data_IF_900343242851
#
_entry.id   IF_900343242851
#
_cell.length_a   1.000
_cell.length_b   1.000
_cell.length_c   1.000
_cell.angle_alpha   90.00
_cell.angle_beta   90.00
_cell.angle_gamma   90.00
#
_symmetry.space_group_name_H-M   'P 1'
#
loop_
_entity.id
_entity.type
_entity.pdbx_description
1 polymer ?
#
# COMPACT_ATOMS: atom_id res chain seq x y z
N UNK A 1 22.23 -32.97 -52.93
CA UNK A 1 22.13 -34.53 -51.64
C UNK A 1 23.59 -35.03 -51.54
N UNK A 2 24.68 -34.62 -50.76
CA UNK A 2 25.59 -36.07 -50.36
C UNK A 2 25.16 -36.58 -49.00
N UNK A 3 25.10 -37.83 -48.67
CA UNK A 3 24.76 -38.95 -47.92
C UNK A 3 25.77 -38.46 -46.82
N UNK A 4 25.38 -38.24 -45.69
CA UNK A 4 26.60 -38.65 -44.00
C UNK A 4 26.29 -39.89 -43.78
N UNK A 5 27.37 -40.09 -42.86
CA UNK A 5 27.32 -41.77 -42.65
C UNK A 5 27.41 -41.96 -41.02
N UNK A 6 26.16 -42.76 -40.34
CA UNK A 6 25.62 -43.14 -39.62
C UNK A 6 27.20 -43.14 -38.16
N UNK A 7 27.10 -42.48 -36.96
CA UNK A 7 27.38 -43.98 -35.99
C UNK A 7 26.77 -43.78 -34.87
N UNK A 8 26.43 -45.31 -34.96
CA UNK A 8 25.52 -45.95 -33.44
C UNK A 8 26.45 -46.36 -32.87
N UNK A 9 25.94 -46.07 -31.59
CA UNK A 9 25.63 -47.23 -30.30
C UNK A 9 26.64 -46.67 -28.93
N UNK A 10 25.96 -46.59 -27.83
CA UNK A 10 24.97 -47.29 -27.41
C UNK A 10 25.37 -46.61 -25.74
N UNK A 11 24.34 -46.30 -25.07
CA UNK A 11 23.45 -47.15 -23.65
C UNK A 11 22.51 -46.70 -23.42
N UNK A 12 21.23 -46.99 -23.02
CA UNK A 12 19.79 -46.59 -22.27
C UNK A 12 20.42 -46.89 -21.07
N UNK A 13 19.09 -46.06 -19.93
CA UNK A 13 18.94 -46.34 -18.71
C UNK A 13 18.19 -45.59 -17.82
N UNK A 14 17.20 -45.35 -17.48
CA UNK A 14 16.57 -44.91 -16.68
C UNK A 14 16.17 -43.13 -16.92
N UNK A 15 14.33 -42.97 -17.32
CA UNK A 15 13.12 -42.52 -15.97
C UNK A 15 13.60 -40.93 -15.43
N UNK A 16 12.67 -40.73 -15.44
CA UNK A 16 11.90 -39.37 -14.95
C UNK A 16 11.98 -39.60 -13.51
N UNK A 17 11.55 -39.03 -12.58
CA UNK A 17 11.99 -37.76 -12.06
C UNK A 17 12.58 -36.67 -10.95
N UNK A 18 13.59 -36.05 -10.62
CA UNK A 18 14.18 -35.76 -9.44
C UNK A 18 14.16 -33.98 -9.17
N UNK A 19 13.41 -33.18 -8.55
CA UNK A 19 13.15 -32.37 -7.28
C UNK A 19 14.35 -31.51 -7.64
N UNK A 20 14.07 -30.66 -7.21
CA UNK A 20 14.79 -28.90 -6.76
C UNK A 20 16.03 -29.08 -7.13
N UNK A 21 16.38 -28.43 -8.34
CA UNK A 21 17.33 -26.83 -8.12
C UNK A 21 17.52 -26.39 -6.62
N UNK A 22 18.48 -27.38 -6.21
CA UNK A 22 18.70 -26.46 -4.76
C UNK A 22 20.11 -25.50 -5.12
N UNK A 23 19.84 -24.15 -5.09
CA UNK A 23 21.21 -23.19 -5.97
C UNK A 23 22.08 -23.19 -3.83
N UNK A 24 22.58 -23.64 -3.71
CA UNK A 24 23.54 -23.74 -2.59
C UNK A 24 24.63 -22.59 -2.75
N UNK A 25 24.03 -21.84 -2.17
CA UNK A 25 25.33 -20.71 -1.63
C UNK A 25 24.87 -19.31 -0.52
N UNK A 26 23.49 -19.87 0.35
CA UNK A 26 23.42 -19.09 1.43
C UNK A 26 23.09 -19.70 2.59
N UNK A 27 24.17 -20.72 3.35
CA UNK A 27 24.27 -21.27 4.70
C UNK A 27 25.51 -20.34 5.35
N UNK A 28 24.92 -18.67 6.03
CA UNK A 28 26.12 -18.09 6.52
C UNK A 28 26.06 -16.89 7.22
N UNK A 29 25.16 -16.07 5.88
CA UNK A 29 24.67 -14.68 6.21
C UNK A 29 23.12 -14.31 6.50
N UNK A 30 22.59 -14.63 7.04
CA UNK A 30 21.05 -14.69 7.27
C UNK A 30 20.36 -13.97 6.52
N UNK A 31 19.99 -14.07 5.15
CA UNK A 31 18.64 -13.51 3.82
C UNK A 31 18.49 -12.41 4.32
N UNK A 32 19.49 -11.01 4.79
CA UNK A 32 18.85 -9.71 5.52
C UNK A 32 18.85 -8.49 3.98
N UNK A 33 19.30 -9.17 2.95
CA UNK A 33 19.34 -8.14 1.49
C UNK A 33 19.01 -8.46 0.21
N UNK A 34 19.11 -9.36 0.22
CA UNK A 34 18.04 -10.06 -1.01
C UNK A 34 16.47 -10.06 -1.49
N UNK A 35 15.59 -8.79 -2.00
CA UNK A 35 14.97 -8.49 -2.80
C UNK A 35 14.11 -9.48 -2.86
N UNK A 36 13.80 -11.16 -2.25
CA UNK A 36 13.22 -12.12 -1.96
C UNK A 36 12.97 -12.21 -0.43
N UNK A 37 12.78 -11.78 0.61
CA UNK A 37 12.30 -12.29 1.71
C UNK A 37 11.12 -12.75 1.68
N UNK A 38 10.65 -13.81 2.39
CA UNK A 38 9.40 -14.42 2.77
C UNK A 38 9.04 -13.48 3.51
N UNK A 39 7.60 -13.09 3.56
CA UNK A 39 6.93 -11.98 4.63
C UNK A 39 7.32 -12.85 5.66
N UNK A 40 7.33 -11.89 6.94
CA UNK A 40 6.90 -12.57 8.32
C UNK A 40 5.53 -13.70 8.76
N UNK A 41 5.72 -14.40 9.67
CA UNK A 41 4.22 -15.52 9.75
C UNK A 41 3.18 -14.58 10.19
N UNK A 42 3.41 -13.27 10.66
CA UNK A 42 2.41 -12.07 11.18
C UNK A 42 2.21 -10.76 9.96
N UNK A 43 2.90 -11.44 8.82
CA UNK A 43 2.47 -10.35 7.37
C UNK A 43 1.56 -10.89 6.79
N UNK A 44 0.47 -9.01 6.58
CA UNK A 44 -0.86 -8.84 6.07
C UNK A 44 -0.34 -9.80 4.70
N UNK A 45 -0.93 -11.02 4.16
CA UNK A 45 -0.62 -12.08 3.00
C UNK A 45 -2.07 -11.21 1.78
N UNK A 46 -1.38 -10.44 0.89
CA UNK A 46 -2.69 -9.98 -0.08
C UNK A 46 -3.28 -11.14 -1.10
N UNK A 47 -3.05 -11.80 -1.17
CA UNK A 47 -3.28 -13.70 -1.11
C UNK A 47 -4.57 -14.02 -0.57
N UNK A 48 -4.55 -13.32 0.77
CA UNK A 48 -5.64 -13.98 1.75
C UNK A 48 -6.64 -12.66 1.74
N UNK A 49 -6.07 -11.47 1.42
CA UNK A 49 -6.94 -10.27 1.42
C UNK A 49 -8.94 -11.07 1.76
N UNK A 50 -9.36 -9.97 2.62
CA UNK A 50 -11.01 -10.50 2.63
C UNK A 50 -11.48 -9.65 1.54
N UNK A 51 -11.00 -8.95 0.88
CA UNK A 51 -11.58 -8.55 -0.45
C UNK A 51 -12.00 -7.40 -0.51
N UNK A 52 -13.05 -6.50 -1.02
CA UNK A 52 -13.50 -5.01 -1.46
C UNK A 52 -14.95 -5.08 -0.79
N UNK A 53 -15.69 -3.84 -0.56
CA UNK A 53 -16.88 -3.76 -0.33
C UNK A 53 -17.72 -4.12 -2.07
N UNK A 54 -17.17 -3.50 -3.44
CA UNK A 54 -17.95 -3.78 -4.28
C UNK A 54 -17.17 -4.97 -4.81
N UNK A 55 -17.74 -6.21 -5.90
CA UNK A 55 -17.07 -6.93 -6.22
C UNK A 55 -16.57 -6.08 -7.41
N UNK A 56 -15.26 -6.59 -7.58
CA UNK A 56 -13.91 -5.95 -8.67
C UNK A 56 -13.17 -7.06 -9.04
N UNK A 57 -12.73 -7.50 -10.55
CA UNK A 57 -12.21 -8.21 -10.60
C UNK A 57 -10.31 -7.76 -10.20
N UNK A 58 -9.67 -8.95 -9.53
CA UNK A 58 -8.28 -8.78 -9.03
C UNK A 58 -7.67 -7.97 -10.51
N UNK A 59 -6.54 -7.12 -10.04
CA UNK A 59 -5.56 -6.41 -11.02
C UNK A 59 -4.71 -7.92 -11.63
N UNK A 60 -4.14 -7.59 -12.94
CA UNK A 60 -3.50 -8.86 -13.33
C UNK A 60 -2.17 -9.00 -12.68
N UNK A 61 -1.67 -7.47 -12.81
CA UNK A 61 -0.19 -7.22 -11.87
C UNK A 61 -0.19 -6.71 -11.09
N UNK A 62 -0.69 -6.35 -10.41
CA UNK A 62 -0.70 -5.56 -8.67
C UNK A 62 -1.56 -6.69 -7.54
N UNK A 63 -0.80 -6.40 -6.89
CA UNK A 63 -1.52 -6.80 -5.41
C UNK A 63 -2.77 -6.08 -5.19
N UNK A 64 -3.62 -6.35 -4.14
CA UNK A 64 -4.88 -5.53 -3.65
C UNK A 64 -4.58 -4.30 -3.04
N UNK A 65 -3.20 -4.41 -2.19
CA UNK A 65 -2.77 -3.01 -1.60
C UNK A 65 -1.84 -2.31 -2.37
N UNK A 66 -0.80 -2.73 -3.54
CA UNK A 66 -0.55 -1.87 -4.87
C UNK A 66 -1.66 -0.90 -5.50
N UNK A 67 -2.95 -1.67 -5.48
CA UNK A 67 -3.96 -1.01 -6.65
C UNK A 67 -4.55 0.05 -5.13
N UNK A 68 -4.50 -0.10 -3.77
CA UNK A 68 -5.25 0.65 -3.21
C UNK A 68 -3.93 1.89 -3.08
N UNK A 69 -2.93 1.84 -2.88
CA UNK A 69 -2.00 2.71 -2.76
C UNK A 69 -2.05 3.58 -3.96
N UNK A 70 -2.40 3.26 -5.37
CA UNK A 70 -2.50 3.75 -6.80
C UNK A 70 -3.58 4.74 -6.80
N UNK A 71 -4.82 4.03 -6.03
CA UNK A 71 -5.82 4.56 -5.63
C UNK A 71 -5.68 6.04 -4.79
N UNK A 72 -5.03 5.71 -3.95
CA UNK A 72 -5.08 6.95 -2.83
C UNK A 72 -3.97 8.12 -3.32
N UNK A 73 -2.98 7.91 -4.29
CA UNK A 73 -2.29 8.51 -4.88
C UNK A 73 -3.10 9.33 -5.61
N UNK A 74 -3.88 8.80 -6.49
CA UNK A 74 -4.47 9.34 -7.23
C UNK A 74 -5.82 10.32 -6.82
N UNK A 75 -6.44 10.41 -5.65
CA UNK A 75 -7.53 10.43 -5.27
C UNK A 75 -7.94 12.34 -5.60
N UNK A 76 -8.39 12.69 -5.28
CA UNK A 76 -9.00 14.53 -4.75
C UNK A 76 -8.66 14.63 -3.76
N UNK A 77 -9.05 13.95 -2.55
CA UNK A 77 -8.23 14.30 -1.66
C UNK A 77 -7.39 13.87 -1.14
N UNK A 78 -6.67 13.09 -1.67
CA UNK A 78 -4.54 13.34 -1.38
C UNK A 78 -3.92 14.52 -2.53
N UNK A 79 -4.71 14.92 -3.50
CA UNK A 79 -4.12 15.95 -4.13
C UNK A 79 -4.22 17.59 -2.92
N UNK A 80 -5.47 17.35 -2.52
CA UNK A 80 -5.63 18.51 -1.64
C UNK A 80 -4.54 18.67 -0.75
N UNK A 81 -4.42 17.69 -0.05
CA UNK A 81 -2.81 17.95 1.24
C UNK A 81 -1.85 18.51 0.57
N UNK A 82 -1.48 19.27 -0.46
CA UNK A 82 -0.84 19.94 -0.91
C UNK A 82 -0.84 21.46 -0.41
N UNK A 83 -2.05 21.69 -0.69
CA UNK A 83 -2.82 23.26 0.26
C UNK A 83 -2.98 23.08 1.68
N UNK A 84 -3.30 21.67 2.38
CA UNK A 84 -3.19 21.70 3.78
C UNK A 84 -1.88 22.26 4.82
N UNK A 85 -1.51 22.99 4.92
CA UNK A 85 -0.69 23.39 6.01
C UNK A 85 -0.21 22.36 7.43
N UNK A 86 0.26 21.74 7.62
CA UNK A 86 0.85 20.94 9.04
C UNK A 86 1.58 22.08 10.06
N UNK A 87 0.81 22.16 10.95
CA UNK A 87 1.02 23.47 11.89
C UNK A 87 2.04 23.97 11.94
N UNK A 88 1.83 25.85 11.65
CA UNK A 88 2.82 26.49 11.65
C UNK A 88 2.57 28.05 12.16
N UNK A 89 2.38 28.61 12.85
CA UNK A 89 2.65 30.32 13.13
C UNK A 89 3.21 30.85 12.13
N UNK A 90 2.71 31.96 11.48
CA UNK A 90 3.08 33.13 10.13
C UNK A 90 4.91 34.03 10.62
N UNK A 91 5.44 33.50 11.39
CA UNK A 91 6.86 33.95 11.08
C UNK A 91 7.48 33.23 11.31
N UNK A 92 9.00 33.11 10.43
CA UNK A 92 10.29 32.53 10.21
C UNK A 92 10.37 31.32 10.03
N UNK A 93 10.02 31.41 8.32
CA UNK A 93 11.31 30.13 7.82
C UNK A 93 10.48 29.75 6.07
N UNK A 94 11.44 29.37 5.07
CA UNK A 94 11.37 29.20 3.62
C UNK A 94 10.69 28.16 3.91
N UNK A 95 10.42 26.98 4.32
CA UNK A 95 10.07 25.58 4.25
C UNK A 95 9.12 25.31 5.35
N UNK A 96 7.69 25.41 4.59
CA UNK A 96 6.74 25.03 4.93
C UNK A 96 6.72 24.00 4.61
N UNK A 97 6.15 22.67 5.70
CA UNK A 97 5.49 21.51 5.53
C UNK A 97 4.22 21.68 5.23
N UNK A 98 3.71 20.90 3.78
CA UNK A 98 2.19 20.90 3.47
C UNK A 98 2.10 19.43 4.48
N UNK A 99 0.65 18.94 4.86
CA UNK A 99 0.51 17.33 4.76
C UNK A 99 0.71 16.53 3.10
N UNK A 100 0.45 16.80 2.86
CA UNK A 100 1.47 16.17 1.49
C UNK A 100 2.55 15.67 1.38
N UNK A 101 3.54 16.48 1.92
CA UNK A 101 5.02 16.47 2.05
C UNK A 101 5.29 15.61 3.57
N UNK A 102 4.84 15.71 4.19
CA UNK A 102 4.45 15.01 5.64
C UNK A 102 3.86 13.27 5.34
N UNK A 103 3.02 13.14 4.74
CA UNK A 103 2.41 11.80 4.33
C UNK A 103 3.34 10.79 3.29
N UNK A 104 3.82 11.98 2.67
CA UNK A 104 4.92 11.22 1.54
C UNK A 104 6.41 10.90 2.77
N UNK A 105 7.20 11.55 3.64
CA UNK A 105 7.77 11.26 4.59
C UNK A 105 7.30 10.20 5.52
N UNK A 106 6.21 10.16 5.99
CA UNK A 106 5.34 9.48 6.55
C UNK A 106 5.99 7.38 5.73
N UNK A 107 4.96 7.75 4.49
CA UNK A 107 5.19 6.48 3.59
C UNK A 107 6.56 6.42 3.50
N UNK A 108 7.57 6.61 3.54
CA UNK A 108 9.18 6.09 3.07
C UNK A 108 9.37 5.23 4.31
N UNK A 109 9.32 6.13 5.58
CA UNK A 109 9.37 5.61 6.84
C UNK A 109 8.87 4.16 7.12
N UNK A 110 7.66 4.40 7.02
CA UNK A 110 6.43 3.13 6.78
C UNK A 110 6.74 1.46 6.26
N UNK A 111 7.37 2.22 5.36
CA UNK A 111 8.10 1.55 4.19
C UNK A 111 9.44 0.74 4.80
N UNK A 112 10.39 1.15 5.00
CA UNK A 112 11.83 1.00 5.37
C UNK A 112 11.80 0.18 6.59
N UNK A 113 10.68 0.79 7.89
CA UNK A 113 10.60 -0.54 9.41
C UNK A 113 9.64 -1.36 8.84
N UNK A 114 8.79 -1.18 7.79
CA UNK A 114 7.68 -2.70 7.66
C UNK A 114 8.87 -3.59 6.67
N UNK A 115 9.41 -3.39 5.70
CA UNK A 115 10.57 -4.29 5.04
C UNK A 115 11.59 -4.68 6.39
N UNK A 116 12.23 -3.82 7.23
CA UNK A 116 13.25 -4.31 8.09
C UNK A 116 12.36 -5.66 8.91
N UNK A 117 11.03 -5.51 9.26
CA UNK A 117 10.25 -6.19 10.32
C UNK A 117 9.66 -7.07 9.25
N UNK A 118 9.99 -7.89 8.34
CA UNK A 118 9.43 -8.48 7.65
C UNK A 118 7.56 -8.59 7.04
N UNK A 119 7.25 -7.22 7.00
CA UNK A 119 5.70 -6.60 6.97
C UNK A 119 5.82 -5.99 5.93
N UNK A 120 4.12 -6.15 5.41
CA UNK A 120 3.71 -6.18 3.70
C UNK A 120 4.25 -4.37 4.10
N UNK A 121 4.83 -4.36 2.88
CA UNK A 121 5.53 -2.57 2.68
C UNK A 121 4.06 -1.92 2.19
N UNK A 122 3.39 -2.80 0.45
CA UNK A 122 2.64 -1.95 0.03
C UNK A 122 1.51 -1.87 1.12
N UNK A 123 1.21 -2.32 1.89
CA UNK A 123 -0.12 -2.30 2.57
C UNK A 123 0.35 -1.08 3.98
N UNK A 124 1.44 -0.66 4.28
CA UNK A 124 1.82 -0.12 5.07
C UNK A 124 1.58 2.06 4.56
N UNK A 125 2.84 1.59 3.15
CA UNK A 125 2.44 2.73 2.26
C UNK A 125 1.06 3.70 1.98
N UNK A 126 0.19 2.16 1.67
CA UNK A 126 -1.30 2.91 1.53
C UNK A 126 -2.06 3.67 2.97
N UNK A 127 -2.04 2.72 4.03
CA UNK A 127 -1.99 3.14 5.22
C UNK A 127 -1.56 4.87 5.17
N UNK A 128 -0.19 4.83 5.31
CA UNK A 128 0.92 6.39 5.78
C UNK A 128 -0.13 7.24 4.66
N UNK A 129 -0.55 7.25 3.27
CA UNK A 129 -0.59 7.95 2.64
C UNK A 129 -1.90 8.17 2.57
N UNK A 130 -2.66 8.00 3.48
CA UNK A 130 -4.24 8.11 3.53
C UNK A 130 -4.90 8.34 5.24
N UNK A 131 -3.80 8.13 5.80
CA UNK A 131 -4.00 8.94 7.10
C UNK A 131 -4.79 9.98 7.49
N UNK A 132 -3.99 11.06 6.78
CA UNK A 132 -3.78 12.73 6.80
C UNK A 132 -5.06 12.93 5.76
N UNK A 133 -6.11 11.96 5.25
CA UNK A 133 -7.22 12.72 4.44
C UNK A 133 -8.65 13.70 4.50
N UNK A 134 -8.66 12.85 6.02
CA UNK A 134 -9.80 13.42 6.78
C UNK A 134 -9.75 14.77 7.30
N UNK A 135 -8.34 15.12 7.89
CA UNK A 135 -8.19 16.64 8.33
C UNK A 135 -8.66 17.54 7.84
N UNK A 136 -9.11 18.37 9.16
CA UNK A 136 -9.36 19.40 8.27
C UNK A 136 -8.74 20.96 7.96
N UNK A 137 -9.33 21.88 7.20
CA UNK A 137 -8.34 23.09 7.32
C UNK A 137 -7.79 23.57 9.10
N UNK A 138 -6.94 23.87 9.18
CA UNK A 138 -6.18 24.93 10.02
C UNK A 138 -6.43 23.79 11.41
N UNK A 139 -6.01 22.60 10.92
CA UNK A 139 -5.04 21.32 11.95
C UNK A 139 -6.41 20.83 13.04
N UNK A 140 -5.89 21.36 14.30
CA UNK A 140 -6.79 20.82 15.37
C UNK A 140 -7.72 22.19 15.58
N UNK A 141 -7.58 23.25 15.24
CA UNK A 141 -8.35 24.53 15.52
C UNK A 141 -9.64 24.17 14.73
N UNK A 142 -9.25 23.99 13.54
CA UNK A 142 -10.55 23.20 12.56
C UNK A 142 -11.38 22.33 13.27
N UNK A 143 -10.89 20.64 13.46
CA UNK A 143 -11.04 19.86 13.83
C UNK A 143 -11.66 20.02 15.48
N UNK A 144 -11.18 20.94 16.35
CA UNK A 144 -12.24 21.78 17.52
C UNK A 144 -13.91 22.43 17.02
N UNK A 145 -13.62 23.40 15.80
CA UNK A 145 -14.45 24.12 15.73
C UNK A 145 -15.63 23.22 14.85
N UNK A 146 -15.17 22.32 14.30
CA UNK A 146 -16.29 21.45 13.64
C UNK A 146 -17.16 20.66 14.29
N UNK A 147 -16.15 20.08 15.46
CA UNK A 147 -16.84 19.05 16.42
C UNK A 147 -17.63 19.84 17.55
N UNK A 148 -17.45 21.23 17.95
CA UNK A 148 -18.16 21.85 18.79
C UNK A 148 -19.53 22.66 17.87
N UNK A 149 -19.64 22.58 16.72
CA UNK A 149 -20.83 22.87 15.39
C UNK A 149 -21.40 21.53 15.17
N UNK A 150 -20.82 20.46 15.08
CA UNK A 150 -21.64 19.17 15.12
C UNK A 150 -22.00 18.12 15.62
N UNK A 151 -21.79 18.80 16.79
CA UNK A 151 -22.08 18.39 18.36
C UNK A 151 -23.48 17.68 18.37
N UNK A 152 -25.10 18.46 18.11
CA UNK A 152 -25.92 17.47 17.50
C UNK A 152 -25.92 16.82 16.40
N UNK A 153 -24.93 16.66 15.68
CA UNK A 153 -24.89 15.43 14.48
C UNK A 153 -23.60 14.32 15.00
N UNK A 154 -23.25 14.23 16.08
CA UNK A 154 -22.50 13.48 16.14
C UNK A 154 -20.97 13.22 16.11
N UNK A 155 -20.74 14.91 16.26
CA UNK A 155 -19.70 15.62 16.21
C UNK A 155 -18.65 15.41 14.96
N UNK A 156 -17.22 15.28 15.28
CA UNK A 156 -16.46 15.40 13.97
C UNK A 156 -15.16 14.53 14.36
N UNK A 157 -14.25 13.87 13.69
CA UNK A 157 -13.86 13.61 13.68
C UNK A 157 -12.91 12.85 12.45
N UNK A 158 -11.13 13.03 12.31
CA UNK A 158 -10.59 13.06 11.09
C UNK A 158 -10.33 12.35 10.75
N UNK A 159 -10.10 10.76 11.42
CA UNK A 159 -10.09 9.96 11.01
C UNK A 159 -11.68 8.45 10.43
N UNK A 160 -12.46 9.07 11.29
CA UNK A 160 -13.63 8.56 10.81
C UNK A 160 -14.01 9.64 9.73
N UNK A 161 -13.79 10.75 9.13
CA UNK A 161 -13.34 12.01 8.08
C UNK A 161 -12.90 11.26 7.02
N UNK A 162 -11.44 10.41 7.22
CA UNK A 162 -10.55 9.48 6.33
C UNK A 162 -11.56 8.01 5.88
N UNK A 163 -11.71 7.74 6.23
CA UNK A 163 -13.53 6.61 6.01
C UNK A 163 -13.85 6.98 5.34
N UNK A 164 -14.13 8.07 5.70
CA UNK A 164 -16.11 8.49 4.97
C UNK A 164 -15.29 9.10 3.43
N UNK A 165 -13.96 9.92 3.28
CA UNK A 165 -13.49 10.06 2.12
C UNK A 165 -13.51 8.79 1.56
N UNK A 166 -12.70 7.88 1.62
CA UNK A 166 -12.56 6.82 0.96
C UNK A 166 -13.56 5.77 0.39
N UNK A 167 -14.71 5.92 1.64
CA UNK A 167 -15.78 4.91 1.15
C UNK A 167 -17.17 5.43 0.71
N UNK A 168 -16.99 6.36 0.62
CA UNK A 168 -18.60 7.66 -0.31
C UNK A 168 -18.16 8.99 -0.68
N UNK A 169 -17.28 9.38 -0.10
CA UNK A 169 -17.07 11.25 -1.08
C UNK A 169 -16.73 11.39 -2.08
N UNK A 170 -15.49 10.03 -2.22
CA UNK A 170 -14.36 10.05 -3.70
C UNK A 170 -15.80 9.71 -4.97
N UNK A 171 -15.61 10.49 -6.03
CA UNK A 171 -16.25 9.83 -7.19
C UNK A 171 -15.35 9.54 -8.14
N UNK A 172 -14.62 7.95 -8.55
CA UNK A 172 -13.63 7.97 -9.69
C UNK A 172 -13.85 7.17 -10.39
N UNK A 173 -15.42 6.08 -9.87
CA UNK A 173 -15.73 5.18 -10.81
C UNK A 173 -17.38 5.26 -10.61
N UNK A 174 -17.43 4.98 -11.74
CA UNK A 174 -19.33 5.41 -12.40
C UNK A 174 -19.71 3.89 -11.09
N UNK A 175 -19.43 2.96 -11.00
CA UNK A 175 -20.41 1.75 -10.33
C UNK A 175 -20.42 2.11 -9.36
N UNK A 176 -19.42 2.91 -8.68
CA UNK A 176 -19.49 3.13 -6.59
C UNK A 176 -18.97 4.28 -6.50
N UNK A 177 -19.45 4.77 -5.17
CA UNK A 177 -19.05 5.79 -4.78
C UNK A 177 -17.38 5.44 -3.72
N UNK A 178 -16.80 5.92 -2.84
CA UNK A 178 -15.64 5.92 -2.81
C UNK A 178 -14.18 5.42 -3.90
N UNK A 179 -13.96 4.92 -3.03
CA UNK A 179 -12.11 4.47 -4.09
C UNK A 179 -12.09 2.52 -3.82
N UNK A 180 -13.35 2.06 -3.07
CA UNK A 180 -13.43 0.72 -2.70
C UNK A 180 -11.93 -0.57 -2.71
N UNK A 181 -11.09 0.75 -1.46
CA UNK A 181 -10.21 -0.40 -0.90
C UNK A 181 -10.39 -1.86 -0.71
N UNK A 182 -9.24 -2.69 -0.61
CA UNK A 182 -9.56 -3.50 0.43
C UNK A 182 -9.39 -3.55 1.76
N UNK A 183 -10.15 -4.60 2.48
CA UNK A 183 -10.39 -4.53 3.88
C UNK A 183 -9.33 -4.24 4.82
N UNK A 184 -8.30 -4.66 4.70
CA UNK A 184 -7.19 -4.37 5.34
C UNK A 184 -6.71 -2.92 5.19
N UNK A 185 -7.00 -2.27 4.06
CA UNK A 185 -6.21 -1.26 4.49
C UNK A 185 -7.22 0.23 4.93
N UNK A 186 -9.04 -0.40 5.11
CA UNK A 186 -9.89 0.31 5.50
C UNK A 186 -9.69 0.38 7.01
N UNK A 187 -9.03 -1.04 7.34
CA UNK A 187 -8.94 -1.71 8.77
C UNK A 187 -8.05 -0.97 9.69
N UNK A 188 -6.65 -0.49 8.71
CA UNK A 188 -5.32 0.04 9.34
C UNK A 188 -5.73 1.42 9.59
#
# INVERSE_FOLDING_TARGET
MPRRPRVANHSHIFRTPATVVKCWHCAGIGNRLCGGCVPAIYASDPAQSRGRLHPEADAVNRSPFQRDRDRIIHSNAFRRLKHKTQVFVYHEGDYYRTRLTHSIEVAQIARTTCRSLGLNEDLAEALALAHDLGHTPFGHAGEEALGAKLESAGGFDHNAQTLRILTALERRYAEFDGLNLAWETLEG
#
